data_IF_607555930528
#
_entry.id   IF_607555930528
#
_cell.length_a   1.000
_cell.length_b   1.000
_cell.length_c   1.000
_cell.angle_alpha   90.00
_cell.angle_beta   90.00
_cell.angle_gamma   90.00
#
_symmetry.space_group_name_H-M   'P 1'
#
loop_
_entity.id
_entity.type
_entity.pdbx_description
1 polymer ?
#
# COMPACT_ATOMS: atom_id res chain seq x y z
N UNK A 1 72.11 -20.90 20.29
CA UNK A 1 72.00 -20.90 21.95
C UNK A 1 70.49 -20.50 22.02
N UNK A 2 69.17 -21.63 21.99
CA UNK A 2 69.14 -22.15 23.35
C UNK A 2 68.36 -21.10 24.26
N UNK A 3 67.11 -20.43 24.20
CA UNK A 3 65.77 -21.41 24.78
C UNK A 3 64.43 -20.87 24.90
N UNK A 4 63.48 -21.87 24.65
CA UNK A 4 62.08 -22.26 25.09
C UNK A 4 61.62 -20.67 25.59
N UNK A 5 60.18 -20.71 24.99
CA UNK A 5 59.24 -21.57 25.67
C UNK A 5 58.26 -21.26 26.54
N UNK A 6 57.00 -21.19 26.60
CA UNK A 6 56.64 -21.38 27.79
C UNK A 6 54.77 -20.90 26.95
N UNK A 7 53.67 -22.66 27.24
CA UNK A 7 52.33 -22.79 26.63
C UNK A 7 51.87 -22.86 27.99
N UNK A 8 50.81 -22.04 27.69
CA UNK A 8 49.49 -21.95 29.00
C UNK A 8 48.15 -22.36 28.63
N UNK A 9 47.75 -23.40 28.53
CA UNK A 9 46.18 -23.76 28.33
C UNK A 9 45.96 -23.42 29.20
N UNK A 10 44.60 -22.91 29.38
CA UNK A 10 43.08 -23.08 30.72
C UNK A 10 41.85 -23.64 30.10
N UNK A 11 42.07 -24.54 30.10
CA UNK A 11 40.83 -25.59 30.00
C UNK A 11 39.97 -25.52 31.44
N UNK A 12 38.82 -25.24 31.21
CA UNK A 12 37.61 -25.63 32.22
C UNK A 12 36.57 -26.36 31.74
N UNK A 13 36.21 -27.18 32.26
CA UNK A 13 35.64 -28.24 32.04
C UNK A 13 33.95 -27.48 32.81
N UNK A 14 32.99 -27.51 31.96
CA UNK A 14 31.75 -28.42 32.39
C UNK A 14 30.88 -28.18 33.78
N UNK A 15 29.95 -27.85 33.79
CA UNK A 15 28.83 -28.51 34.67
C UNK A 15 27.41 -28.25 34.02
N UNK A 16 27.25 -29.62 33.12
CA UNK A 16 25.83 -29.92 32.88
C UNK A 16 24.99 -29.55 34.16
N UNK A 17 23.80 -29.12 34.11
CA UNK A 17 22.73 -29.30 35.13
C UNK A 17 21.19 -29.84 34.38
N UNK A 18 20.76 -30.45 34.18
CA UNK A 18 19.64 -30.93 33.72
C UNK A 18 18.49 -31.40 35.16
N UNK A 19 17.35 -30.51 35.14
CA UNK A 19 16.01 -30.39 36.10
C UNK A 19 15.55 -29.48 35.44
N UNK A 20 13.76 -29.64 35.08
CA UNK A 20 12.99 -30.92 34.91
C UNK A 20 11.77 -30.60 34.01
N UNK A 21 10.74 -31.20 33.57
CA UNK A 21 9.69 -30.73 33.35
C UNK A 21 8.48 -30.47 34.45
N UNK A 22 7.76 -29.32 34.80
CA UNK A 22 7.07 -28.76 35.29
C UNK A 22 5.71 -28.53 34.54
N UNK A 23 4.51 -29.00 34.69
CA UNK A 23 3.71 -28.93 33.82
C UNK A 23 2.67 -27.96 34.77
N UNK A 24 2.71 -27.02 34.54
CA UNK A 24 1.27 -25.38 35.20
C UNK A 24 0.32 -24.87 34.46
N UNK A 25 -0.74 -25.80 34.61
CA UNK A 25 -2.51 -25.33 33.72
C UNK A 25 -2.09 -23.76 34.10
N UNK A 26 -2.04 -22.67 33.40
CA UNK A 26 -2.32 -21.26 33.83
C UNK A 26 -3.97 -21.28 33.25
N UNK A 27 -4.89 -21.17 34.06
CA UNK A 27 -6.27 -21.20 34.16
C UNK A 27 -6.14 -19.30 33.16
N UNK A 28 -7.41 -19.35 32.18
CA UNK A 28 -7.66 -18.38 31.74
C UNK A 28 -8.16 -17.33 32.59
N UNK A 29 -7.76 -16.06 33.03
CA UNK A 29 -8.85 -15.05 33.83
C UNK A 29 -9.89 -14.48 33.05
N UNK A 30 -11.37 -14.30 33.24
CA UNK A 30 -12.38 -13.55 32.88
C UNK A 30 -11.97 -12.22 32.83
N UNK A 31 -11.67 -11.49 32.06
CA UNK A 31 -11.35 -10.04 32.22
C UNK A 31 -12.76 -9.26 31.56
N UNK A 32 -13.13 -9.13 32.83
CA UNK A 32 -14.66 -8.65 33.10
C UNK A 32 -14.64 -6.91 32.35
N UNK A 33 -15.08 -6.99 31.48
CA UNK A 33 -15.36 -5.17 31.10
C UNK A 33 -16.46 -4.98 31.43
N UNK A 34 -16.45 -3.95 32.79
CA UNK A 34 -17.27 -3.20 33.63
C UNK A 34 -17.55 -1.82 32.93
N UNK A 35 -18.66 -1.89 31.98
CA UNK A 35 -19.29 -0.52 31.09
C UNK A 35 -19.80 0.39 32.51
N UNK A 36 -19.25 1.78 32.37
CA UNK A 36 -19.01 2.60 32.97
C UNK A 36 -19.31 3.72 32.08
N UNK A 37 -21.15 4.05 32.23
CA UNK A 37 -21.78 5.27 31.89
C UNK A 37 -20.90 6.58 31.70
N UNK A 38 -21.00 7.49 31.12
CA UNK A 38 -21.41 8.67 30.97
C UNK A 38 -21.25 9.44 29.67
N UNK A 39 -23.28 9.43 29.29
CA UNK A 39 -23.36 10.65 29.39
C UNK A 39 -22.57 12.41 28.89
N UNK A 40 -23.48 12.21 27.77
CA UNK A 40 -23.15 13.60 26.75
C UNK A 40 -24.83 13.85 25.97
N UNK A 41 -25.47 14.29 27.37
CA UNK A 41 -26.80 15.02 26.20
C UNK A 41 -25.78 16.42 26.00
N UNK A 42 -26.20 17.25 24.75
CA UNK A 42 -27.68 17.51 24.47
C UNK A 42 -28.49 17.90 22.97
N UNK A 43 -28.96 17.05 22.56
CA UNK A 43 -29.81 17.47 21.52
C UNK A 43 -30.26 18.63 20.80
N UNK A 44 -29.97 19.44 20.04
CA UNK A 44 -30.78 20.11 19.55
C UNK A 44 -32.16 19.83 18.89
N UNK A 45 -33.35 20.45 19.20
CA UNK A 45 -34.51 19.79 18.23
C UNK A 45 -34.17 20.67 16.66
N UNK A 46 -34.38 20.20 15.55
CA UNK A 46 -34.74 20.36 14.49
C UNK A 46 -36.80 20.52 14.54
N UNK A 47 -36.94 21.27 14.63
CA UNK A 47 -37.89 21.63 14.69
C UNK A 47 -39.42 21.48 13.07
N UNK A 48 -40.02 21.14 12.82
CA UNK A 48 -40.92 21.30 11.22
C UNK A 48 -41.82 21.90 11.67
N UNK A 49 -41.69 23.06 10.69
CA UNK A 49 -42.89 23.37 10.29
C UNK A 49 -43.06 24.71 8.71
N UNK A 50 -43.93 24.84 8.32
CA UNK A 50 -43.91 24.11 7.02
C UNK A 50 -44.11 25.06 5.94
N UNK A 51 -44.40 24.53 4.50
CA UNK A 51 -45.64 25.19 3.77
C UNK A 51 -45.07 26.12 2.76
N UNK A 52 -45.12 25.78 1.30
CA UNK A 52 -45.57 25.74 -0.06
C UNK A 52 -44.56 25.38 -1.37
N UNK A 53 -44.99 25.17 -2.36
CA UNK A 53 -46.52 24.66 -2.82
C UNK A 53 -46.47 23.26 -3.79
N UNK A 54 -46.93 22.44 -3.89
CA UNK A 54 -47.31 21.61 -4.39
C UNK A 54 -47.46 21.34 -5.94
N UNK A 55 -46.69 21.02 -7.13
CA UNK A 55 -47.66 21.15 -8.50
C UNK A 55 -48.72 19.64 -8.70
N UNK A 56 -49.92 20.21 -8.59
CA UNK A 56 -51.27 19.54 -8.68
C UNK A 56 -50.60 19.11 -10.07
N UNK A 57 -51.22 17.41 -9.30
CA UNK A 57 -51.09 16.18 -10.68
C UNK A 57 -52.46 16.81 -11.86
N UNK A 58 -52.25 17.33 -12.84
CA UNK A 58 -53.24 17.72 -14.25
C UNK A 58 -53.50 16.24 -14.91
N UNK A 59 -55.09 15.40 -14.65
CA UNK A 59 -55.18 14.58 -15.73
C UNK A 59 -55.61 14.71 -16.35
N UNK A 60 -54.88 13.94 -17.87
CA UNK A 60 -55.46 14.11 -19.02
C UNK A 60 -54.60 14.69 -20.12
N UNK A 61 -53.58 13.92 -20.39
CA UNK A 61 -53.01 14.50 -21.80
C UNK A 61 -52.23 12.58 -22.20
N UNK A 62 -52.86 11.65 -22.94
CA UNK A 62 -52.38 10.57 -23.14
C UNK A 62 -51.61 11.16 -24.64
N UNK A 63 -50.47 10.67 -24.77
CA UNK A 63 -49.30 10.78 -25.71
C UNK A 63 -50.32 9.99 -26.79
N UNK A 64 -50.74 10.49 -27.70
CA UNK A 64 -51.25 9.82 -29.33
C UNK A 64 -50.06 9.09 -29.76
N UNK A 65 -49.41 7.82 -29.87
CA UNK A 65 -48.74 7.45 -30.23
C UNK A 65 -49.19 7.02 -32.26
N UNK A 66 -48.55 8.09 -32.87
CA UNK A 66 -49.31 8.30 -34.37
C UNK A 66 -48.25 6.62 -34.82
N UNK A 67 -49.23 5.27 -35.12
CA UNK A 67 -48.72 4.74 -35.95
C UNK A 67 -48.74 5.27 -37.41
N UNK A 68 -47.13 5.11 -37.90
CA UNK A 68 -47.80 5.52 -39.48
C UNK A 68 -47.57 3.84 -39.78
N UNK A 69 -47.97 3.74 -41.44
CA UNK A 69 -48.25 2.48 -41.79
C UNK A 69 -47.04 2.16 -42.78
N UNK A 70 -46.37 1.32 -42.57
CA UNK A 70 -44.98 1.16 -43.37
C UNK A 70 -46.10 -0.08 -44.92
N UNK A 71 -45.38 0.67 -45.97
CA UNK A 71 -46.39 -0.09 -47.31
C UNK A 71 -45.06 -1.47 -47.81
N UNK A 72 -45.63 -2.59 -47.68
CA UNK A 72 -44.35 -3.62 -47.92
C UNK A 72 -43.54 -2.94 -49.30
N UNK A 73 -42.49 -3.25 -48.73
CA UNK A 73 -41.68 -2.95 -50.63
C UNK A 73 -41.61 -4.42 -51.32
N UNK A 74 -41.42 -4.50 -52.53
CA UNK A 74 -41.41 -6.03 -52.88
C UNK A 74 -39.97 -6.69 -52.70
N UNK A 75 -40.31 -8.29 -52.75
CA UNK A 75 -39.78 -9.38 -52.40
C UNK A 75 -38.46 -8.91 -53.69
N UNK A 76 -37.32 -9.07 -52.77
CA UNK A 76 -36.02 -9.22 -54.22
C UNK A 76 -35.57 -10.48 -53.71
N UNK A 77 -35.80 -11.37 -55.07
CA UNK A 77 -35.03 -12.94 -55.27
C UNK A 77 -33.51 -12.49 -55.58
N UNK A 78 -32.42 -13.05 -55.04
CA UNK A 78 -31.51 -13.44 -55.37
C UNK A 78 -29.95 -12.74 -55.21
N UNK A 79 -29.00 -13.35 -54.87
CA UNK A 79 -27.63 -12.69 -55.24
C UNK A 79 -27.23 -13.30 -53.66
N UNK A 80 -25.92 -14.37 -53.59
CA UNK A 80 -25.21 -15.03 -52.26
C UNK A 80 -24.57 -13.85 -51.62
N UNK A 81 -24.75 -13.73 -50.48
CA UNK A 81 -23.87 -13.16 -49.23
C UNK A 81 -22.34 -13.72 -49.65
N UNK A 82 -21.15 -13.00 -49.91
CA UNK A 82 -19.82 -13.77 -49.06
C UNK A 82 -19.89 -13.95 -47.47
N UNK A 83 -19.84 -15.07 -47.24
CA UNK A 83 -19.38 -14.86 -45.78
C UNK A 83 -18.01 -14.32 -45.13
N UNK A 84 -18.30 -13.05 -44.61
CA UNK A 84 -17.68 -12.32 -44.05
C UNK A 84 -17.51 -12.62 -42.95
N UNK A 85 -16.22 -13.80 -42.76
CA UNK A 85 -15.74 -14.49 -41.05
C UNK A 85 -15.29 -13.00 -39.97
N UNK A 86 -16.13 -12.99 -39.00
CA UNK A 86 -15.83 -11.84 -38.27
C UNK A 86 -14.11 -12.02 -37.58
N UNK A 87 -13.60 -10.66 -38.29
CA UNK A 87 -12.27 -10.29 -37.94
C UNK A 87 -12.02 -10.56 -36.31
N UNK A 88 -11.38 -11.90 -36.22
CA UNK A 88 -10.60 -12.05 -34.59
C UNK A 88 -9.87 -11.11 -34.59
N UNK A 89 -10.24 -9.80 -33.65
CA UNK A 89 -9.16 -9.18 -33.04
C UNK A 89 -8.01 -9.73 -32.32
N UNK A 90 -7.20 -9.18 -33.00
CA UNK A 90 -5.91 -10.16 -32.17
C UNK A 90 -6.03 -9.41 -30.77
N UNK A 91 -5.60 -10.01 -29.61
CA UNK A 91 -5.38 -9.14 -28.31
C UNK A 91 -4.32 -8.59 -28.37
N UNK A 92 -4.39 -7.25 -27.93
CA UNK A 92 -3.41 -5.91 -28.14
C UNK A 92 -1.80 -6.65 -27.43
N UNK A 93 -1.18 -6.19 -27.69
CA UNK A 93 -0.05 -7.00 -26.90
C UNK A 93 0.67 -6.73 -25.77
N UNK A 94 0.69 -7.41 -24.33
CA UNK A 94 0.76 -6.57 -23.15
C UNK A 94 1.63 -5.42 -23.29
N UNK A 95 1.20 -4.48 -22.28
CA UNK A 95 2.04 -3.23 -21.97
C UNK A 95 2.89 -3.30 -20.94
N UNK A 96 4.03 -3.20 -21.14
CA UNK A 96 5.35 -3.17 -20.04
C UNK A 96 5.08 -2.11 -18.97
N UNK A 97 5.53 -2.54 -17.96
CA UNK A 97 5.48 -2.32 -16.57
C UNK A 97 6.61 -0.71 -16.59
N UNK A 98 6.05 0.40 -16.43
CA UNK A 98 7.14 1.37 -16.53
C UNK A 98 7.79 1.54 -14.62
N UNK A 99 9.07 1.58 -14.69
CA UNK A 99 9.61 1.38 -13.34
C UNK A 99 10.40 2.70 -13.23
N UNK A 100 10.16 3.48 -12.28
CA UNK A 100 10.44 5.09 -12.32
C UNK A 100 10.77 5.34 -10.87
N UNK A 101 12.49 5.05 -10.80
CA UNK A 101 12.73 5.90 -9.88
C UNK A 101 13.09 7.40 -9.05
N UNK A 102 12.28 7.13 -7.60
CA UNK A 102 12.28 8.81 -7.41
C UNK A 102 13.21 9.68 -6.99
N UNK A 103 14.26 10.47 -7.39
CA UNK A 103 15.05 10.91 -6.38
C UNK A 103 14.65 12.45 -5.29
N UNK A 104 13.98 12.11 -4.44
CA UNK A 104 13.04 13.61 -4.00
C UNK A 104 14.38 14.28 -3.16
N UNK A 105 15.71 14.35 -3.56
CA UNK A 105 16.90 14.60 -2.53
C UNK A 105 17.14 15.18 -3.57
N UNK A 106 18.14 16.10 -3.80
CA UNK A 106 19.27 16.45 -4.52
C UNK A 106 21.23 16.44 -3.71
N UNK A 107 21.81 16.26 -4.30
CA UNK A 107 23.23 15.83 -3.71
C UNK A 107 23.53 17.01 -2.87
N UNK A 108 22.71 18.38 -2.87
CA UNK A 108 23.43 19.36 -1.44
C UNK A 108 22.21 19.01 -0.82
N UNK A 109 21.55 17.92 -0.34
CA UNK A 109 20.55 17.96 0.58
C UNK A 109 19.32 18.81 0.38
N UNK A 110 18.85 19.12 -0.87
CA UNK A 110 17.70 20.06 -0.99
C UNK A 110 16.55 19.20 -1.43
N UNK A 111 15.21 19.32 -1.48
CA UNK A 111 14.27 19.15 -2.13
C UNK A 111 14.61 19.23 -3.98
N UNK A 112 14.33 17.85 -4.64
CA UNK A 112 14.49 17.87 -5.84
C UNK A 112 13.27 18.61 -6.78
N UNK A 113 13.40 18.79 -7.89
CA UNK A 113 12.06 19.40 -8.57
C UNK A 113 11.13 18.54 -8.94
N UNK A 114 10.12 19.56 -8.30
CA UNK A 114 8.35 18.73 -7.75
C UNK A 114 8.10 18.54 -6.90
N UNK A 115 9.55 18.46 -5.42
CA UNK A 115 8.78 17.68 -4.22
C UNK A 115 9.53 19.53 -3.70
N UNK A 116 8.64 19.35 -2.38
CA UNK A 116 8.09 20.52 -1.63
C UNK A 116 8.57 20.23 0.40
N UNK A 117 9.30 20.72 1.01
CA UNK A 117 8.82 20.60 2.46
C UNK A 117 7.69 20.86 3.12
N UNK A 118 7.22 19.97 3.74
CA UNK A 118 5.82 20.27 3.75
C UNK A 118 5.66 21.02 5.34
N UNK A 119 5.21 21.77 6.35
CA UNK A 119 4.71 22.14 7.51
C UNK A 119 4.16 21.14 8.22
N UNK A 120 4.65 20.85 9.61
CA UNK A 120 5.18 21.54 10.58
C UNK A 120 7.04 21.43 9.88
N UNK A 121 7.56 22.02 10.19
CA UNK A 121 9.12 21.72 9.88
C UNK A 121 9.70 22.36 11.04
N UNK A 122 10.42 21.50 11.86
CA UNK A 122 10.80 20.38 11.82
C UNK A 122 9.27 19.45 12.55
N UNK A 123 8.68 17.92 11.76
CA UNK A 123 7.79 17.70 12.79
C UNK A 123 7.63 17.21 13.99
N UNK A 124 9.10 16.58 13.88
CA UNK A 124 9.55 16.17 14.77
C UNK A 124 10.70 15.20 15.29
N UNK A 125 11.19 14.62 16.01
CA UNK A 125 12.14 13.79 16.44
C UNK A 125 11.78 12.64 16.11
N UNK A 126 12.74 11.50 15.28
CA UNK A 126 13.24 10.15 15.05
C UNK A 126 13.91 9.63 15.93
N UNK A 127 13.75 8.35 16.30
CA UNK A 127 14.21 7.38 16.73
C UNK A 127 14.74 6.19 15.91
N UNK A 128 15.78 6.41 15.64
CA UNK A 128 16.73 5.47 14.29
C UNK A 128 18.02 4.70 14.55
N UNK A 129 17.86 4.55 16.07
CA UNK A 129 18.40 3.41 17.02
C UNK A 129 18.29 2.23 16.02
N UNK A 130 17.63 1.64 15.41
CA UNK A 130 17.14 0.55 14.55
C UNK A 130 17.36 0.94 13.22
N UNK A 131 17.63 2.14 12.58
CA UNK A 131 17.37 1.99 10.99
C UNK A 131 18.02 1.02 9.91
N UNK A 132 17.33 0.76 9.28
CA UNK A 132 17.51 -0.17 7.94
C UNK A 132 17.32 0.58 6.35
N UNK A 133 17.81 0.11 5.24
CA UNK A 133 17.86 0.87 3.97
C UNK A 133 16.34 0.11 3.76
N UNK A 134 15.53 1.39 3.13
CA UNK A 134 14.42 1.36 2.52
C UNK A 134 14.04 0.50 1.53
N UNK A 135 12.78 -0.31 2.63
CA UNK A 135 12.60 -1.34 1.40
C UNK A 135 11.74 -1.32 0.22
N UNK A 136 12.08 0.31 -0.40
CA UNK A 136 11.68 0.32 -1.86
C UNK A 136 12.85 1.18 -2.48
N UNK A 137 13.85 1.03 -2.00
CA UNK A 137 15.45 1.80 -1.89
C UNK A 137 15.99 0.92 -3.29
N UNK A 138 15.87 1.55 -4.93
CA UNK A 138 17.19 0.77 -5.39
C UNK A 138 18.70 1.40 -5.40
N UNK A 139 18.74 2.44 -4.36
CA UNK A 139 20.03 2.79 -4.19
C UNK A 139 20.95 2.63 -2.62
N UNK A 140 21.96 2.84 -2.02
CA UNK A 140 22.26 3.22 -1.04
C UNK A 140 21.46 4.32 -0.53
N UNK A 141 21.68 5.10 0.59
CA UNK A 141 21.54 6.20 0.97
C UNK A 141 20.04 6.85 1.30
N UNK A 142 18.64 5.59 1.07
CA UNK A 142 17.40 5.83 1.69
C UNK A 142 16.97 4.63 2.60
N UNK A 143 16.62 5.56 3.73
CA UNK A 143 16.16 5.21 4.86
C UNK A 143 15.57 5.03 5.18
N UNK A 144 14.71 3.56 6.24
CA UNK A 144 13.69 3.84 7.13
C UNK A 144 13.88 4.02 8.66
N UNK A 145 13.17 4.53 9.27
CA UNK A 145 13.29 4.54 10.78
C UNK A 145 12.18 5.39 11.46
N UNK A 146 11.93 5.10 12.84
CA UNK A 146 10.78 5.59 13.81
C UNK A 146 9.81 4.73 13.55
N UNK A 147 8.61 4.80 14.47
CA UNK A 147 7.45 4.39 14.97
C UNK A 147 6.55 4.12 13.09
N UNK A 148 6.06 3.54 12.94
CA UNK A 148 5.23 3.31 11.51
C UNK A 148 4.00 4.58 11.38
N UNK A 149 3.70 4.98 12.50
CA UNK A 149 3.07 6.49 12.81
C UNK A 149 4.14 7.73 12.39
N UNK A 150 4.75 7.26 12.42
CA UNK A 150 5.94 8.61 11.79
C UNK A 150 5.62 8.41 10.22
N UNK A 151 5.74 7.51 8.99
CA UNK A 151 5.76 7.68 7.63
C UNK A 151 7.31 7.53 7.19
N UNK A 152 7.93 7.26 8.05
CA UNK A 152 9.47 7.52 8.21
C UNK A 152 10.22 6.72 6.45
N UNK A 153 9.40 5.92 5.96
CA UNK A 153 9.99 4.45 5.70
C UNK A 153 10.72 4.75 4.18
N UNK A 154 10.50 6.30 3.69
CA UNK A 154 11.39 6.41 2.51
C UNK A 154 11.98 7.88 2.74
N UNK A 155 13.43 8.08 3.27
CA UNK A 155 13.99 8.74 4.17
C UNK A 155 15.36 9.38 3.14
N UNK A 156 15.71 10.53 3.31
CA UNK A 156 16.89 11.26 2.51
C UNK A 156 17.90 11.82 3.67
N UNK A 157 19.09 11.68 4.20
CA UNK A 157 19.69 12.21 4.84
C UNK A 157 20.02 13.53 4.29
N UNK A 158 19.98 15.12 5.25
CA UNK A 158 20.86 16.15 4.54
C UNK A 158 22.15 15.79 4.85
N UNK A 159 23.13 16.74 4.32
CA UNK A 159 24.87 16.75 4.89
C UNK A 159 24.68 16.52 6.30
N UNK A 160 24.39 17.29 7.06
CA UNK A 160 24.83 17.28 8.44
C UNK A 160 24.32 15.92 9.27
N UNK A 161 23.46 14.86 8.60
CA UNK A 161 23.41 13.69 9.02
C UNK A 161 22.53 13.43 10.46
N UNK A 162 22.03 14.72 11.00
CA UNK A 162 21.23 15.01 11.83
C UNK A 162 19.45 15.28 11.74
N UNK A 163 19.47 15.65 10.00
CA UNK A 163 18.28 15.89 9.39
C UNK A 163 17.56 14.89 8.18
N UNK A 164 16.38 14.17 8.54
CA UNK A 164 15.91 13.36 7.50
C UNK A 164 15.18 14.07 6.59
N UNK A 165 14.55 13.88 5.35
CA UNK A 165 13.78 14.45 4.67
C UNK A 165 12.94 13.24 4.29
N UNK A 166 11.67 12.66 4.70
CA UNK A 166 10.71 11.78 4.78
C UNK A 166 9.93 11.64 3.65
N UNK A 167 9.56 11.16 2.57
CA UNK A 167 8.52 11.42 1.92
C UNK A 167 7.24 10.26 2.15
N UNK A 168 6.26 10.28 1.89
CA UNK A 168 4.74 9.34 2.57
C UNK A 168 4.42 8.70 1.06
N UNK A 169 4.14 9.67 0.34
CA UNK A 169 3.41 9.66 -1.09
C UNK A 169 4.31 10.09 -2.20
N UNK A 170 4.45 9.30 -3.02
CA UNK A 170 5.14 9.40 -4.09
C UNK A 170 4.11 10.90 -5.32
N UNK A 171 3.29 10.85 -4.91
CA UNK A 171 2.61 11.68 -6.18
C UNK A 171 2.38 13.04 -5.32
N UNK A 172 1.63 12.68 -4.23
CA UNK A 172 1.81 14.39 -3.66
C UNK A 172 3.53 15.09 -3.57
N UNK A 173 4.79 14.33 -3.61
CA UNK A 173 5.65 15.20 -3.69
C UNK A 173 5.91 15.67 -2.12
N UNK A 174 5.39 15.52 -1.23
CA UNK A 174 5.67 16.16 0.18
C UNK A 174 6.84 15.65 0.91
N UNK A 175 7.70 16.40 1.06
CA UNK A 175 8.80 15.94 2.40
C UNK A 175 8.69 16.33 3.53
N UNK A 176 8.30 15.73 4.42
CA UNK A 176 8.86 15.78 5.80
C UNK A 176 10.04 15.99 6.58
N UNK A 177 10.29 16.95 6.92
CA UNK A 177 11.63 17.17 7.74
C UNK A 177 11.54 16.84 9.47
N UNK A 178 11.96 15.91 9.36
CA UNK A 178 12.68 15.40 11.03
C UNK A 178 14.14 15.24 11.39
N UNK A 179 14.16 15.90 12.59
CA UNK A 179 15.45 15.14 13.38
C UNK A 179 15.64 14.02 13.85
N UNK A 180 16.91 13.69 13.94
CA UNK A 180 17.28 12.42 14.50
C UNK A 180 18.94 12.72 15.05
N UNK A 181 19.06 11.93 16.50
CA UNK A 181 20.43 12.25 17.28
C UNK A 181 20.16 10.83 17.88
N UNK A 182 21.49 10.10 17.83
CA UNK A 182 22.78 10.69 17.07
C UNK A 182 22.15 10.65 15.77
N UNK A 183 23.26 11.49 14.44
CA UNK A 183 23.39 11.40 13.34
C UNK A 183 23.57 10.30 12.65
N UNK A 184 22.31 9.94 11.63
CA UNK A 184 22.62 8.59 10.82
C UNK A 184 24.08 8.37 10.57
N UNK A 185 24.26 7.15 10.44
CA UNK A 185 25.70 6.22 10.02
C UNK A 185 25.21 6.25 8.39
N UNK A 186 26.07 6.01 7.63
CA UNK A 186 25.91 5.29 6.05
C UNK A 186 25.12 3.75 6.04
N UNK A 187 23.88 3.82 4.91
CA UNK A 187 23.27 2.95 4.83
C UNK A 187 23.35 1.88 3.06
N UNK A 188 23.33 0.76 3.22
CA UNK A 188 23.67 0.29 1.96
C UNK A 188 22.04 0.46 1.59
N UNK A 189 22.54 -0.05 -0.12
CA UNK A 189 21.27 -0.25 -0.99
C UNK A 189 20.24 -1.75 -0.05
N UNK A 190 19.02 -1.74 -0.17
CA UNK A 190 18.12 -3.07 0.25
C UNK A 190 18.51 -4.15 -0.96
N UNK A 191 18.40 -5.46 -1.07
CA UNK A 191 19.00 -6.59 -1.37
C UNK A 191 18.08 -6.76 -2.54
N UNK A 192 16.56 -6.48 -1.97
CA UNK A 192 15.28 -6.97 -2.42
C UNK A 192 14.34 -5.81 -2.68
N UNK A 193 14.33 -4.55 -3.66
CA UNK A 193 13.88 -4.00 -3.71
C UNK A 193 12.15 -3.76 -3.79
N UNK A 194 11.40 -3.31 -3.28
CA UNK A 194 9.59 -3.47 -3.58
C UNK A 194 9.59 -1.86 -4.08
N UNK A 195 8.30 -1.63 -5.23
CA UNK A 195 7.43 -0.41 -5.14
C UNK A 195 6.93 0.13 -4.01
N UNK A 196 7.94 1.33 -3.74
CA UNK A 196 6.73 2.43 -2.69
C UNK A 196 5.75 2.48 -3.51
N UNK A 197 5.41 2.72 -4.43
CA UNK A 197 3.37 2.51 -4.80
C UNK A 197 3.82 2.29 -6.12
N UNK A 198 2.29 1.59 -6.55
CA UNK A 198 1.92 1.13 -7.76
C UNK A 198 1.07 1.89 -8.53
N UNK A 199 0.88 2.20 -9.69
CA UNK A 199 -0.30 2.55 -10.47
C UNK A 199 -0.67 1.72 -11.13
N UNK A 200 -2.07 0.90 -11.00
CA UNK A 200 -3.00 -0.20 -11.89
C UNK A 200 -3.29 0.22 -13.03
N UNK A 201 -3.17 -0.82 -13.63
CA UNK A 201 -3.82 -0.47 -15.47
C UNK A 201 -5.25 -0.29 -15.16
N UNK A 202 -6.19 -0.08 -14.34
CA UNK A 202 -7.70 0.51 -14.01
C UNK A 202 -7.31 1.98 -13.27
N UNK A 203 -6.15 2.46 -13.43
CA UNK A 203 -5.98 4.01 -13.13
C UNK A 203 -5.89 4.16 -11.14
N UNK A 204 -6.12 3.17 -10.26
CA UNK A 204 -5.66 3.24 -9.20
C UNK A 204 -4.40 3.15 -9.00
N UNK A 205 -4.11 4.28 -8.04
CA UNK A 205 -3.21 3.90 -7.29
C UNK A 205 -2.71 3.40 -5.42
N UNK A 206 -1.91 3.05 -5.46
CA UNK A 206 -1.26 1.40 -4.51
C UNK A 206 -0.39 1.92 -3.91
N UNK A 207 -0.41 2.31 -2.84
CA UNK A 207 0.72 3.00 -1.71
C UNK A 207 1.19 1.46 -0.63
N UNK A 208 2.16 1.14 -0.60
CA UNK A 208 3.22 -0.04 0.19
C UNK A 208 2.94 0.03 1.36
N UNK A 209 2.30 -1.06 2.63
CA UNK A 209 1.78 -1.19 3.88
C UNK A 209 3.21 -0.64 4.57
N UNK A 210 2.47 0.82 5.37
CA UNK A 210 3.05 1.11 6.09
C UNK A 210 2.83 1.04 7.76
N UNK A 211 2.82 -0.26 8.62
CA UNK A 211 1.89 -0.25 9.73
C UNK A 211 0.50 -0.33 9.28
N UNK A 212 -0.29 -0.08 10.86
CA UNK A 212 -1.18 0.00 11.22
C UNK A 212 -2.38 -2.08 11.30
N UNK A 213 -3.19 -1.55 11.63
CA UNK A 213 -4.05 -2.26 11.59
C UNK A 213 -5.14 -2.84 10.51
N UNK A 214 -4.62 -3.58 10.07
CA UNK A 214 -5.45 -4.08 8.53
C UNK A 214 -6.07 -5.36 8.68
N UNK A 215 -7.58 -5.31 7.98
CA UNK A 215 -8.46 -6.31 8.07
C UNK A 215 -7.95 -7.77 7.58
N UNK A 216 -8.31 -8.77 7.67
CA UNK A 216 -7.85 -10.34 6.81
C UNK A 216 -9.08 -10.64 6.13
N UNK A 217 -8.59 -11.76 5.42
CA UNK A 217 -9.64 -12.70 4.85
C UNK A 217 -9.33 -13.73 5.45
N UNK A 218 -10.61 -14.90 5.53
CA UNK A 218 -10.75 -16.21 5.76
C UNK A 218 -10.02 -17.13 4.71
N UNK A 219 -9.43 -16.94 3.36
CA UNK A 219 -8.58 -17.28 2.58
C UNK A 219 -7.20 -17.14 2.66
N UNK A 220 -6.60 -16.43 3.76
CA UNK A 220 -5.62 -16.14 4.63
C UNK A 220 -4.36 -15.01 4.08
N UNK A 221 -5.12 -14.17 2.62
CA UNK A 221 -4.57 -13.09 2.33
C UNK A 221 -4.38 -12.17 3.11
N UNK A 222 -2.76 -11.33 2.74
CA UNK A 222 -2.85 -10.42 3.98
C UNK A 222 -3.09 -8.97 2.69
N UNK A 223 -2.87 -7.63 3.01
CA UNK A 223 -2.94 -6.53 2.26
C UNK A 223 -1.43 -6.27 2.40
N UNK A 224 -0.72 -6.01 1.10
CA UNK A 224 0.97 -5.36 1.04
C UNK A 224 0.61 -4.16 0.39
N UNK A 225 -0.23 -3.40 -0.24
CA UNK A 225 -0.08 -2.17 -1.10
C UNK A 225 -1.77 -1.97 -0.38
N UNK A 226 -2.20 -0.25 -0.14
CA UNK A 226 -3.27 -0.03 0.31
C UNK A 226 -3.69 0.89 -1.49
N UNK A 227 -5.10 0.39 -1.76
CA UNK A 227 -5.22 1.15 -3.06
C UNK A 227 -5.99 2.36 -2.78
N UNK A 228 -6.36 3.44 -3.66
CA UNK A 228 -7.65 4.21 -3.94
C UNK A 228 -8.65 3.45 -3.67
N UNK A 229 -9.98 3.60 -2.74
CA UNK A 229 -10.92 2.95 -2.33
C UNK A 229 -10.90 2.09 -1.71
N UNK A 230 -11.30 0.97 -1.21
CA UNK A 230 -11.54 -0.05 -0.74
C UNK A 230 -10.95 -1.45 -0.67
N UNK A 231 -9.97 -2.00 -1.71
CA UNK A 231 -9.14 -2.66 -1.87
C UNK A 231 -7.79 -2.60 -1.90
N UNK A 232 -7.39 -3.31 -1.63
CA UNK A 232 -5.91 -3.69 -1.19
C UNK A 232 -5.29 -4.53 -2.70
N UNK A 233 -4.10 -4.39 -2.55
CA UNK A 233 -2.72 -5.71 -3.12
C UNK A 233 -2.72 -6.65 -1.86
N UNK A 234 -3.01 -7.75 -2.57
CA UNK A 234 -2.90 -9.08 -1.79
C UNK A 234 -1.60 -9.81 -2.15
N UNK A 235 -1.24 -10.66 -0.94
CA UNK A 235 -0.23 -11.46 -1.03
C UNK A 235 -0.61 -12.73 0.17
N UNK A 236 -0.08 -13.81 -0.29
CA UNK A 236 0.04 -15.04 0.96
C UNK A 236 0.80 -14.42 1.83
N UNK A 237 0.36 -14.90 3.28
CA UNK A 237 1.22 -14.15 4.45
C UNK A 237 2.59 -14.18 4.59
N UNK A 238 3.27 -15.76 4.05
CA UNK A 238 4.35 -15.88 4.06
C UNK A 238 5.23 -15.44 2.89
N UNK A 239 4.61 -14.81 2.01
CA UNK A 239 5.25 -14.10 0.47
C UNK A 239 5.92 -13.10 0.82
N UNK A 240 7.04 -13.04 0.29
CA UNK A 240 8.28 -11.70 0.02
C UNK A 240 7.16 -10.75 -0.71
N UNK A 241 6.71 -10.20 -1.61
CA UNK A 241 6.10 -9.68 -2.53
C UNK A 241 5.04 -9.70 -2.82
N UNK A 242 4.15 -8.86 -3.60
CA UNK A 242 2.82 -8.97 -4.02
C UNK A 242 2.65 -8.99 -5.14
N UNK A 243 3.76 -8.62 -6.08
CA UNK A 243 3.77 -8.43 -7.33
C UNK A 243 4.52 -9.86 -8.28
N UNK A 244 4.17 -10.50 -9.34
CA UNK A 244 4.70 -11.05 -10.23
C UNK A 244 4.91 -10.41 -11.15
N UNK A 245 6.67 -10.17 -10.90
CA UNK A 245 7.71 -9.57 -12.12
C UNK A 245 8.32 -10.25 -12.92
N UNK A 246 7.50 -11.14 -13.21
CA UNK A 246 8.28 -12.59 -13.83
C UNK A 246 8.16 -12.74 -15.55
N UNK A 247 7.27 -11.62 -15.98
CA UNK A 247 7.48 -10.92 -17.40
C UNK A 247 7.30 -9.94 -17.76
N UNK A 248 7.46 -8.77 -18.39
CA UNK A 248 7.36 -7.08 -18.85
C UNK A 248 6.18 -6.71 -18.31
N UNK A 249 5.39 -7.05 -17.96
CA UNK A 249 4.20 -6.81 -17.22
C UNK A 249 3.59 -7.39 -16.25
N UNK A 250 4.14 -6.79 -15.28
CA UNK A 250 3.92 -6.93 -13.91
C UNK A 250 2.06 -7.44 -13.21
N UNK A 251 2.49 -8.33 -12.21
CA UNK A 251 0.67 -8.22 -12.07
C UNK A 251 0.64 -8.54 -10.69
N UNK A 252 -0.56 -8.30 -10.08
CA UNK A 252 -1.07 -8.37 -8.32
C UNK A 252 -2.54 -8.47 -8.69
N UNK A 253 -2.41 -9.18 -7.47
CA UNK A 253 -3.79 -9.53 -7.02
C UNK A 253 -4.34 -8.73 -6.19
N UNK A 254 -5.56 -8.21 -6.36
CA UNK A 254 -6.34 -7.03 -6.08
C UNK A 254 -7.85 -7.43 -5.29
N UNK A 255 -7.89 -7.54 -4.52
CA UNK A 255 -9.32 -7.33 -3.44
C UNK A 255 -9.62 -6.83 -1.85
N UNK A 256 -10.91 -7.20 -1.71
CA UNK A 256 -11.18 -6.23 -0.33
C UNK A 256 -10.39 -7.18 0.99
N UNK A 257 -10.25 -6.22 2.51
CA UNK A 257 -9.87 -6.97 3.51
C UNK A 257 -11.14 -6.58 4.56
N UNK A 258 -11.22 -7.27 5.19
CA UNK A 258 -12.64 -7.18 6.25
C UNK A 258 -12.06 -7.48 7.78
N UNK A 259 -12.69 -7.27 8.85
CA UNK A 259 -12.72 -6.91 10.17
C UNK A 259 -13.66 -8.81 10.37
N UNK A 260 -12.79 -9.39 11.33
CA UNK A 260 -12.73 -10.88 11.62
C UNK A 260 -12.82 -11.78 10.50
N UNK A 261 -12.10 -11.45 9.39
CA UNK A 261 -11.34 -12.03 8.38
C UNK A 261 -12.52 -12.96 7.36
N UNK A 262 -13.18 -12.29 7.15
CA UNK A 262 -14.51 -12.75 6.61
C UNK A 262 -14.22 -13.64 5.07
N UNK A 263 -15.16 -14.21 4.40
CA UNK A 263 -15.13 -14.82 3.14
C UNK A 263 -15.56 -14.25 1.82
N UNK A 264 -14.51 -13.60 1.29
CA UNK A 264 -14.48 -13.18 0.17
C UNK A 264 -14.36 -13.56 -1.33
N UNK A 265 -14.85 -13.33 -2.40
CA UNK A 265 -14.57 -13.98 -3.83
C UNK A 265 -13.10 -13.85 -4.18
N UNK A 266 -12.32 -14.76 -5.02
CA UNK A 266 -10.87 -14.91 -5.29
C UNK A 266 -10.29 -13.14 -5.78
N UNK A 267 -9.29 -12.98 -5.47
CA UNK A 267 -8.88 -11.62 -6.12
C UNK A 267 -8.68 -11.41 -7.27
N UNK A 268 -9.17 -10.45 -8.04
CA UNK A 268 -9.07 -9.67 -9.69
C UNK A 268 -7.33 -9.75 -9.63
N UNK A 269 -7.40 -10.51 -10.91
CA UNK A 269 -5.73 -9.82 -11.33
C UNK A 269 -5.59 -8.79 -12.21
N UNK A 270 -4.71 -7.86 -11.81
CA UNK A 270 -4.38 -6.62 -12.69
C UNK A 270 -2.97 -6.23 -13.29
N UNK A 271 -2.97 -5.55 -13.65
CA UNK A 271 -1.56 -5.49 -14.28
C UNK A 271 -1.25 -4.07 -14.07
N UNK A 272 -0.10 -3.85 -13.48
CA UNK A 272 1.02 -2.64 -12.85
C UNK A 272 1.26 -2.01 -14.27
N UNK A 273 1.01 -0.68 -13.92
CA UNK A 273 0.81 0.28 -15.69
C UNK A 273 2.44 0.55 -15.12
N UNK A 274 2.46 1.58 -13.54
CA UNK A 274 3.73 2.33 -13.39
C UNK A 274 4.09 1.45 -12.04
N UNK A 275 5.40 1.29 -11.79
CA UNK A 275 5.96 1.26 -10.52
C UNK A 275 7.15 2.04 -10.05
N UNK A 276 6.56 2.56 -8.93
CA UNK A 276 7.25 3.73 -8.42
C UNK A 276 8.83 3.30 -7.37
N UNK A 277 9.58 3.40 -7.11
CA UNK A 277 10.75 3.02 -6.43
C UNK A 277 11.53 4.61 -6.14
N UNK A 278 12.38 4.55 -4.46
CA UNK A 278 12.93 5.57 -4.37
C UNK A 278 14.70 5.30 -4.23
N UNK A 279 15.26 6.20 -4.98
CA UNK A 279 16.99 6.49 -5.63
C UNK A 279 17.66 7.64 -4.48
N UNK A 280 18.37 7.91 -4.49
CA UNK A 280 19.46 8.89 -4.43
C UNK A 280 20.13 9.02 -5.42
N UNK A 281 21.13 10.15 -6.43
CA UNK A 281 21.22 10.53 -7.71
C UNK A 281 23.00 10.05 -7.19
#
# INVERSE_FOLDING_TARGET
>A
MKAAGFIVSVVLLGALSVAGCSTEDDVAQPVTTTARGGSWGSGVPITESPGAGDPTIVPGHSPTVTVVPTTPGPRSTGGGAPSSVPATTAPLPPVATDVVSLVAVDAAGRPSSGFTVTSPTPVGALDCSHMSPSRSATTAGVYQCGASADAANVCWAAPDRATLLCANDPWLRGLRRYTVDPPVADIGATASPEPWALELADGRHCRIRVGGAWGGRSDGLVGAYSCDGNDVVLQPSTARTAIDASTSTWLVEVGPLGSGAPDFPAPAILAVRTAYFAAVR
#
